data_IF_831559584675
#
_entry.id   IF_831559584675
#
_cell.length_a   1.000
_cell.length_b   1.000
_cell.length_c   1.000
_cell.angle_alpha   90.00
_cell.angle_beta   90.00
_cell.angle_gamma   90.00
#
_symmetry.space_group_name_H-M   'P 1'
#
loop_
_entity.id
_entity.type
_entity.pdbx_description
1 polymer ?
#
# COMPACT_ATOMS: atom_id res chain seq x y z
N UNK A 1 -3.53 -13.30 -64.41
CA UNK A 1 -3.90 -12.53 -65.10
C UNK A 1 -3.56 -11.48 -64.31
N UNK A 2 -2.80 -10.81 -64.83
CA UNK A 2 -2.60 -8.76 -65.15
C UNK A 2 -2.17 -8.36 -62.91
N UNK A 3 -1.34 -7.85 -63.26
CA UNK A 3 -0.37 -6.82 -62.73
C UNK A 3 -0.99 -5.50 -63.22
N UNK A 4 -1.26 -4.81 -62.28
CA UNK A 4 -0.47 -2.97 -62.87
C UNK A 4 -0.82 -2.12 -61.41
N UNK A 5 0.17 -1.91 -60.89
CA UNK A 5 1.32 -0.56 -61.23
C UNK A 5 0.67 0.63 -61.59
N UNK A 6 0.60 1.17 -61.04
CA UNK A 6 1.40 2.91 -61.18
C UNK A 6 1.49 4.24 -59.79
N UNK A 7 3.15 4.55 -59.59
CA UNK A 7 3.24 5.54 -59.52
C UNK A 7 3.51 7.09 -60.44
N UNK A 8 3.66 8.12 -60.09
CA UNK A 8 5.04 9.21 -59.97
C UNK A 8 4.44 10.35 -59.45
N UNK A 9 5.87 10.65 -58.98
CA UNK A 9 6.00 12.21 -58.63
C UNK A 9 5.82 13.63 -58.46
N UNK A 10 5.98 14.30 -57.95
CA UNK A 10 7.62 15.29 -57.57
C UNK A 10 7.11 16.27 -56.80
N UNK A 11 8.95 17.26 -56.51
CA UNK A 11 8.52 18.48 -56.18
C UNK A 11 8.91 18.55 -54.86
N UNK A 12 9.94 19.09 -54.18
CA UNK A 12 11.59 20.22 -54.17
C UNK A 12 11.13 21.62 -53.94
N UNK A 13 11.62 22.26 -52.91
CA UNK A 13 12.11 23.74 -52.58
C UNK A 13 12.98 23.84 -51.39
N UNK A 14 14.34 23.39 -51.74
CA UNK A 14 15.05 24.38 -50.29
C UNK A 14 14.97 25.90 -50.53
N UNK A 15 15.15 27.21 -49.70
CA UNK A 15 16.35 28.29 -49.41
C UNK A 15 16.02 28.91 -48.33
N UNK A 16 17.46 29.07 -47.87
CA UNK A 16 18.43 29.94 -47.17
C UNK A 16 17.50 31.19 -47.18
N UNK A 17 17.84 32.13 -46.43
CA UNK A 17 19.39 33.05 -45.95
C UNK A 17 19.23 33.78 -44.47
N UNK A 18 19.98 33.94 -44.29
CA UNK A 18 20.16 35.02 -42.56
C UNK A 18 19.58 36.21 -42.40
N UNK A 19 19.94 36.19 -41.11
CA UNK A 19 20.08 37.84 -40.69
C UNK A 19 20.95 38.30 -39.21
N UNK A 20 22.09 38.93 -39.19
CA UNK A 20 23.31 38.66 -37.94
C UNK A 20 22.46 39.96 -36.79
N UNK A 21 23.24 39.88 -36.32
CA UNK A 21 23.74 41.38 -34.84
C UNK A 21 23.04 41.28 -33.68
N UNK A 22 23.66 41.38 -32.57
CA UNK A 22 25.22 42.00 -32.24
C UNK A 22 25.58 42.13 -31.17
N UNK A 23 26.79 42.26 -30.59
CA UNK A 23 27.59 41.53 -29.38
C UNK A 23 27.60 42.62 -28.56
N UNK A 24 28.14 42.35 -27.01
CA UNK A 24 28.86 43.22 -26.40
C UNK A 24 29.86 42.09 -25.12
N UNK A 25 31.12 42.65 -25.39
CA UNK A 25 32.34 41.94 -24.13
C UNK A 25 31.94 42.50 -22.56
N UNK A 26 32.51 41.34 -21.72
CA UNK A 26 33.75 41.30 -21.27
C UNK A 26 33.64 40.13 -19.66
N UNK A 27 34.32 39.66 -19.25
CA UNK A 27 35.99 38.89 -19.88
C UNK A 27 35.57 37.88 -18.74
N UNK A 28 36.70 36.04 -18.93
CA UNK A 28 36.76 35.03 -18.26
C UNK A 28 38.33 35.16 -16.78
N UNK A 29 37.74 34.59 -16.04
CA UNK A 29 38.41 34.13 -14.64
C UNK A 29 38.61 32.46 -14.74
N UNK A 30 40.18 32.12 -14.15
CA UNK A 30 40.78 30.94 -14.53
C UNK A 30 40.30 29.64 -13.56
N UNK A 31 40.41 28.28 -14.48
CA UNK A 31 40.17 27.39 -13.45
C UNK A 31 41.34 26.80 -12.88
N UNK A 32 41.15 26.29 -11.33
CA UNK A 32 42.41 25.17 -10.69
C UNK A 32 42.23 23.86 -11.25
N UNK A 33 43.08 23.07 -12.13
CA UNK A 33 43.33 21.78 -11.53
C UNK A 33 42.83 20.34 -11.21
N UNK A 34 43.03 19.58 -12.04
CA UNK A 34 42.32 18.17 -11.65
C UNK A 34 43.39 17.50 -10.53
N UNK A 35 42.75 16.43 -9.80
CA UNK A 35 43.44 14.88 -9.28
C UNK A 35 42.53 14.34 -8.51
N UNK A 36 42.51 13.01 -8.51
CA UNK A 36 42.13 11.60 -9.10
C UNK A 36 41.21 10.93 -8.75
N UNK A 37 40.55 10.46 -9.82
CA UNK A 37 39.58 9.40 -10.01
C UNK A 37 40.23 7.79 -8.97
N UNK A 38 39.29 7.37 -8.07
CA UNK A 38 39.04 6.69 -7.51
C UNK A 38 38.14 5.72 -6.91
N UNK A 39 37.61 4.57 -7.14
CA UNK A 39 37.09 3.43 -8.25
C UNK A 39 35.51 3.23 -7.29
N UNK A 40 34.37 2.93 -8.89
CA UNK A 40 33.35 3.25 -8.19
C UNK A 40 32.67 1.78 -7.23
N UNK A 41 32.46 1.80 -6.15
CA UNK A 41 31.81 0.91 -5.33
C UNK A 41 30.25 0.70 -6.04
N UNK A 42 29.96 0.13 -7.04
CA UNK A 42 28.80 -0.50 -7.32
C UNK A 42 27.73 -1.14 -6.04
N UNK A 43 27.45 -0.58 -5.49
CA UNK A 43 26.16 -0.60 -4.95
C UNK A 43 25.00 -0.35 -5.70
N UNK A 44 24.48 -1.02 -6.32
CA UNK A 44 23.08 -1.12 -6.87
C UNK A 44 21.78 -1.63 -5.97
N UNK A 45 21.65 -0.40 -5.13
CA UNK A 45 20.90 -0.69 -4.13
C UNK A 45 19.42 -0.08 -5.39
N UNK A 46 18.71 -1.66 -5.73
CA UNK A 46 17.71 -1.64 -6.51
C UNK A 46 16.56 -1.07 -6.00
N UNK A 47 16.75 0.41 -5.83
CA UNK A 47 15.35 1.01 -5.97
C UNK A 47 13.91 0.32 -6.35
N UNK A 48 13.60 -0.31 -5.44
CA UNK A 48 12.23 -0.91 -6.15
C UNK A 48 11.47 0.63 -6.46
N UNK A 49 11.10 0.31 -7.48
CA UNK A 49 10.22 1.42 -7.68
C UNK A 49 8.96 1.59 -6.97
N UNK A 50 8.61 2.19 -6.21
CA UNK A 50 7.47 3.32 -5.63
C UNK A 50 6.24 3.06 -6.41
N UNK A 51 5.53 2.27 -6.98
CA UNK A 51 4.87 1.48 -8.17
C UNK A 51 4.09 0.49 -6.67
N UNK A 52 2.57 1.44 -6.17
CA UNK A 52 1.63 0.27 -5.39
C UNK A 52 1.46 -1.10 -6.13
N UNK A 53 1.41 -1.86 -5.46
CA UNK A 53 1.46 -3.24 -5.98
C UNK A 53 0.35 -3.36 -7.01
N UNK A 54 0.78 -4.23 -8.36
CA UNK A 54 -0.62 -4.89 -8.98
C UNK A 54 -0.78 -6.09 -8.44
N UNK A 55 -2.01 -6.16 -7.81
CA UNK A 55 -2.78 -7.57 -7.84
C UNK A 55 -2.83 -8.35 -8.33
N UNK A 56 -3.11 -9.99 -8.44
CA UNK A 56 -4.04 -10.81 -9.56
C UNK A 56 -4.94 -11.91 -8.86
N UNK A 57 -6.14 -11.73 -8.62
CA UNK A 57 -6.88 -13.10 -7.89
C UNK A 57 -7.09 -14.14 -8.39
N UNK A 58 -6.54 -14.80 -8.57
CA UNK A 58 -6.96 -16.30 -8.91
C UNK A 58 -7.80 -17.43 -8.31
N UNK A 59 -9.40 -17.84 -8.60
CA UNK A 59 -10.32 -18.48 -7.98
C UNK A 59 -10.47 -19.87 -8.37
N UNK A 60 -10.56 -20.82 -8.34
CA UNK A 60 -12.25 -21.96 -8.35
C UNK A 60 -13.67 -21.77 -7.39
N UNK A 61 -14.29 -21.78 -8.03
CA UNK A 61 -15.62 -21.58 -6.94
C UNK A 61 -16.54 -22.56 -7.83
N UNK A 62 -17.43 -23.10 -6.63
CA UNK A 62 -18.47 -24.50 -7.13
C UNK A 62 -20.05 -23.67 -6.74
N UNK A 63 -19.87 -23.01 -5.34
CA UNK A 63 -21.21 -22.57 -4.74
C UNK A 63 -21.15 -21.33 -4.46
N UNK A 64 -19.82 -20.68 -5.03
CA UNK A 64 -19.43 -19.17 -4.71
C UNK A 64 -19.41 -18.47 -3.62
N UNK A 65 -18.50 -19.43 -2.47
CA UNK A 65 -17.70 -19.06 -1.79
C UNK A 65 -16.87 -18.89 -1.38
N UNK A 66 -15.76 -19.21 -2.36
CA UNK A 66 -14.11 -18.80 -2.98
C UNK A 66 -14.89 -17.40 -3.58
N UNK A 67 -15.51 -17.57 -4.41
CA UNK A 67 -15.83 -16.96 -5.67
C UNK A 67 -15.85 -15.12 -4.70
N UNK A 68 -16.82 -15.51 -3.73
CA UNK A 68 -16.87 -14.18 -2.75
C UNK A 68 -15.89 -13.66 -2.11
N UNK A 69 -14.89 -14.34 -1.37
CA UNK A 69 -13.69 -14.14 -0.92
C UNK A 69 -12.59 -13.59 -1.95
N UNK A 70 -12.76 -14.34 -3.46
CA UNK A 70 -12.27 -13.69 -4.39
C UNK A 70 -12.01 -12.00 -4.68
N UNK A 71 -13.83 -11.95 -4.84
CA UNK A 71 -14.29 -10.70 -5.04
C UNK A 71 -14.31 -9.62 -4.02
N UNK A 72 -14.01 -9.98 -2.51
CA UNK A 72 -13.57 -9.15 -1.94
C UNK A 72 -12.22 -8.52 -2.06
N UNK A 73 -11.54 -9.58 -1.98
CA UNK A 73 -9.47 -8.95 -1.67
C UNK A 73 -9.44 -8.30 -3.68
N UNK A 74 -10.32 -8.79 -4.24
CA UNK A 74 -10.31 -7.87 -5.41
C UNK A 74 -10.54 -6.78 -5.64
N UNK A 75 -11.78 -6.71 -5.13
CA UNK A 75 -12.16 -4.88 -4.88
C UNK A 75 -11.78 -4.13 -3.59
N UNK A 76 -11.10 -4.76 -3.00
CA UNK A 76 -9.99 -4.02 -1.50
C UNK A 76 -9.18 -4.15 -2.22
N UNK A 77 -8.29 -4.82 -3.34
CA UNK A 77 -6.81 -4.16 -3.86
C UNK A 77 -7.15 -3.02 -4.97
N UNK A 78 -8.27 -3.31 -5.93
CA UNK A 78 -8.77 -2.76 -6.89
C UNK A 78 -7.35 -3.60 -8.15
N UNK A 79 -7.68 -5.00 -7.66
CA UNK A 79 -6.58 -5.71 -8.87
C UNK A 79 -7.51 -6.41 -9.63
N UNK A 80 -6.91 -7.19 -10.83
CA UNK A 80 -7.59 -8.32 -11.33
C UNK A 80 -7.82 -9.46 -11.05
N UNK A 81 -9.27 -10.07 -11.73
CA UNK A 81 -9.16 -11.18 -10.85
C UNK A 81 -9.65 -12.30 -11.80
N UNK A 82 -9.39 -13.24 -11.47
CA UNK A 82 -9.92 -14.87 -12.94
C UNK A 82 -10.01 -15.83 -11.87
N UNK A 83 -11.03 -16.55 -12.65
CA UNK A 83 -11.76 -18.02 -12.27
C UNK A 83 -10.91 -19.52 -13.06
N UNK A 84 -10.11 -19.78 -11.98
CA UNK A 84 -9.47 -21.02 -12.43
C UNK A 84 -10.50 -21.75 -12.99
N UNK A 85 -11.25 -21.90 -14.43
CA UNK A 85 -12.19 -23.26 -14.72
C UNK A 85 -11.53 -24.79 -15.25
N UNK A 86 -11.98 -25.64 -15.08
CA UNK A 86 -11.39 -26.76 -15.60
C UNK A 86 -12.20 -27.22 -16.86
N UNK A 87 -11.28 -27.33 -18.13
CA UNK A 87 -11.84 -27.80 -19.52
C UNK A 87 -13.06 -28.06 -19.48
N UNK A 88 -13.68 -29.64 -18.61
CA UNK A 88 -14.91 -30.03 -18.69
C UNK A 88 -15.85 -29.29 -17.12
N UNK A 89 -16.80 -28.61 -17.17
CA UNK A 89 -17.56 -28.44 -16.23
C UNK A 89 -17.89 -29.63 -15.12
N UNK A 90 -17.92 -29.33 -13.76
CA UNK A 90 -18.02 -30.25 -13.05
C UNK A 90 -19.56 -30.28 -12.81
N UNK A 91 -20.09 -31.71 -12.47
CA UNK A 91 -21.56 -31.86 -12.32
C UNK A 91 -21.97 -30.93 -11.38
N UNK A 92 -23.15 -30.75 -11.70
CA UNK A 92 -24.60 -30.12 -10.64
C UNK A 92 -24.67 -31.04 -9.42
N UNK A 93 -24.53 -32.09 -9.81
CA UNK A 93 -24.95 -33.18 -8.93
C UNK A 93 -23.46 -32.98 -7.70
N UNK A 94 -23.87 -32.69 -6.46
CA UNK A 94 -23.16 -32.71 -5.42
C UNK A 94 -21.82 -34.31 -5.51
N UNK A 95 -22.65 -35.58 -5.46
CA UNK A 95 -21.90 -36.81 -4.91
C UNK A 95 -20.99 -37.19 -6.51
N UNK A 96 -21.31 -36.69 -7.64
CA UNK A 96 -21.39 -36.81 -8.94
C UNK A 96 -19.66 -36.32 -9.03
N UNK A 97 -19.87 -35.10 -8.72
CA UNK A 97 -18.35 -34.00 -8.23
C UNK A 97 -17.51 -34.77 -7.53
N UNK A 98 -17.95 -34.66 -6.30
CA UNK A 98 -17.20 -35.85 -5.45
C UNK A 98 -16.44 -36.79 -5.87
N UNK A 99 -17.13 -37.70 -6.31
CA UNK A 99 -16.47 -39.28 -7.07
C UNK A 99 -15.69 -38.57 -8.07
N UNK A 100 -15.85 -37.88 -9.15
CA UNK A 100 -14.96 -37.06 -10.40
C UNK A 100 -12.95 -36.67 -9.43
N UNK A 101 -13.80 -35.11 -8.67
CA UNK A 101 -12.77 -34.69 -7.34
C UNK A 101 -12.03 -36.05 -6.94
N UNK A 102 -12.55 -36.89 -6.55
CA UNK A 102 -11.32 -38.16 -5.89
C UNK A 102 -10.60 -38.66 -7.13
N UNK A 103 -11.21 -39.18 -7.78
CA UNK A 103 -10.82 -39.90 -9.19
C UNK A 103 -9.68 -38.97 -9.60
N UNK A 104 -9.68 -37.14 -9.59
CA UNK A 104 -8.76 -36.54 -10.15
C UNK A 104 -7.56 -36.24 -9.32
N UNK A 105 -7.82 -36.50 -8.27
CA UNK A 105 -6.76 -36.37 -6.64
C UNK A 105 -5.82 -37.70 -7.36
N UNK A 106 -6.62 -38.78 -6.95
CA UNK A 106 -5.38 -40.05 -7.54
C UNK A 106 -4.69 -39.80 -8.93
N UNK A 107 -5.27 -39.43 -9.82
CA UNK A 107 -4.59 -39.14 -11.22
C UNK A 107 -3.23 -37.95 -11.00
N UNK A 108 -3.39 -36.90 -10.06
CA UNK A 108 -2.65 -35.71 -9.81
C UNK A 108 -1.29 -36.46 -8.66
N UNK A 109 -1.93 -37.30 -7.95
CA UNK A 109 -0.47 -37.92 -7.26
C UNK A 109 0.08 -39.05 -7.66
N UNK A 110 -0.18 -39.30 -8.90
CA UNK A 110 0.60 -40.15 -10.34
C UNK A 110 1.00 -39.14 -11.30
N UNK A 111 1.26 -37.61 -11.00
CA UNK A 111 1.08 -36.79 -12.08
C UNK A 111 0.79 -36.44 -13.30
N UNK A 112 -0.44 -36.97 -13.60
CA UNK A 112 -1.68 -36.66 -14.25
C UNK A 112 -2.55 -35.89 -13.58
N UNK A 113 -2.56 -34.33 -14.95
CA UNK A 113 -3.13 -33.09 -14.40
C UNK A 113 -4.72 -33.19 -15.38
N UNK A 114 -5.65 -32.59 -15.04
CA UNK A 114 -6.71 -32.81 -15.69
C UNK A 114 -6.58 -31.67 -16.55
N UNK A 115 -7.36 -30.88 -17.58
CA UNK A 115 -6.70 -29.89 -18.34
C UNK A 115 -8.51 -29.00 -17.44
N UNK A 116 -7.18 -27.44 -17.81
CA UNK A 116 -8.47 -26.24 -17.57
C UNK A 116 -8.02 -25.47 -18.81
N UNK A 117 -9.41 -24.69 -18.75
CA UNK A 117 -9.32 -23.72 -19.74
C UNK A 117 -8.64 -22.23 -19.32
N UNK A 118 -8.17 -22.13 -18.45
CA UNK A 118 -7.88 -20.70 -17.81
C UNK A 118 -6.52 -20.85 -17.78
N UNK A 119 -5.49 -20.00 -18.86
CA UNK A 119 -4.72 -19.58 -19.06
C UNK A 119 -3.74 -18.51 -18.64
N UNK A 120 -3.08 -18.02 -17.88
CA UNK A 120 -2.34 -16.64 -17.72
C UNK A 120 -0.53 -16.62 -18.51
N UNK A 121 -0.79 -15.71 -19.41
CA UNK A 121 0.30 -15.50 -20.63
C UNK A 121 1.61 -15.18 -19.93
N UNK A 122 1.45 -13.89 -18.85
CA UNK A 122 2.47 -13.78 -17.85
C UNK A 122 2.00 -13.21 -16.76
N UNK A 123 2.93 -13.51 -15.65
CA UNK A 123 2.58 -12.89 -14.41
C UNK A 123 3.71 -11.70 -13.93
N UNK A 124 4.22 -10.72 -14.91
CA UNK A 124 5.05 -10.07 -14.56
C UNK A 124 5.14 -8.76 -14.60
N UNK A 125 3.73 -8.53 -14.58
CA UNK A 125 2.78 -7.29 -14.38
C UNK A 125 2.15 -7.30 -12.71
N UNK A 126 2.32 -8.45 -11.93
CA UNK A 126 1.64 -8.67 -11.08
C UNK A 126 2.51 -8.85 -9.51
N UNK A 127 2.70 -8.12 -8.42
CA UNK A 127 3.68 -8.25 -7.05
C UNK A 127 3.40 -9.50 -6.45
N UNK A 128 2.08 -9.24 -5.79
CA UNK A 128 1.47 -10.61 -5.64
C UNK A 128 0.18 -10.96 -6.04
N UNK A 129 0.14 -12.79 -6.48
CA UNK A 129 -0.78 -13.69 -6.94
C UNK A 129 -1.74 -14.02 -6.00
N UNK A 130 -3.01 -14.48 -5.33
CA UNK A 130 -3.81 -14.64 -4.82
C UNK A 130 -4.11 -15.73 -5.30
N UNK A 131 -4.22 -16.78 -4.53
CA UNK A 131 -4.80 -18.35 -5.15
C UNK A 131 -5.70 -19.14 -4.04
N UNK A 132 -6.97 -18.43 -4.84
CA UNK A 132 -7.85 -19.15 -3.94
C UNK A 132 -8.96 -20.19 -4.55
N UNK A 133 -8.86 -21.63 -3.51
CA UNK A 133 -9.87 -22.40 -3.85
C UNK A 133 -10.37 -22.88 -2.61
N UNK A 134 -11.47 -23.86 -2.72
CA UNK A 134 -12.38 -24.50 -1.69
C UNK A 134 -11.46 -26.40 -1.17
N UNK A 135 -11.74 -26.17 0.08
CA UNK A 135 -10.81 -27.25 0.10
C UNK A 135 -12.07 -28.80 -0.47
N UNK A 136 -11.14 -29.60 -1.18
CA UNK A 136 -12.28 -31.16 -1.22
C UNK A 136 -11.53 -32.02 -1.21
N UNK A 137 -11.77 -33.17 -0.17
CA UNK A 137 -11.41 -34.30 0.52
C UNK A 137 -9.75 -33.88 1.67
N UNK A 138 -9.89 -32.48 2.07
CA UNK A 138 -8.84 -32.30 2.61
C UNK A 138 -7.38 -31.58 1.64
N UNK A 139 -7.78 -31.80 0.16
CA UNK A 139 -6.81 -31.15 -0.82
C UNK A 139 -7.30 -29.50 -1.24
N UNK A 140 -6.45 -29.06 -2.07
CA UNK A 140 -7.03 -27.78 -2.88
C UNK A 140 -8.25 -28.09 -4.00
N UNK A 141 -8.58 -27.82 -4.24
CA UNK A 141 -9.55 -28.36 -5.44
C UNK A 141 -9.04 -28.48 -6.89
N UNK A 142 -9.11 -29.38 -7.03
CA UNK A 142 -7.95 -30.10 -8.41
C UNK A 142 -7.78 -29.23 -9.70
N UNK A 143 -8.93 -28.15 -10.47
CA UNK A 143 -8.67 -27.26 -11.10
C UNK A 143 -7.39 -26.40 -10.82
N UNK A 144 -7.47 -26.22 -9.49
CA UNK A 144 -5.93 -25.14 -9.12
C UNK A 144 -4.76 -26.12 -9.29
N UNK A 145 -4.80 -27.40 -8.61
CA UNK A 145 -3.23 -28.48 -8.86
C UNK A 145 -2.81 -28.37 -10.63
N UNK A 146 -3.86 -28.36 -11.39
CA UNK A 146 -3.73 -28.01 -12.53
C UNK A 146 -3.07 -26.99 -12.87
N UNK A 147 -4.01 -25.74 -12.51
CA UNK A 147 -3.66 -24.40 -13.27
C UNK A 147 -1.88 -24.40 -12.40
N UNK A 148 -1.61 -24.68 -11.37
CA UNK A 148 -0.48 -24.35 -10.56
C UNK A 148 0.60 -25.06 -11.14
N UNK A 149 0.54 -26.42 -11.77
CA UNK A 149 1.41 -27.45 -12.28
C UNK A 149 1.42 -26.51 -13.43
N UNK A 150 0.68 -25.94 -14.56
CA UNK A 150 1.09 -25.33 -15.54
C UNK A 150 1.51 -24.10 -15.59
N UNK A 151 1.88 -23.39 -14.85
CA UNK A 151 2.36 -22.32 -14.47
C UNK A 151 3.41 -21.77 -13.72
N UNK A 152 3.81 -23.43 -12.86
CA UNK A 152 4.63 -23.23 -12.01
C UNK A 152 6.31 -22.61 -12.18
N UNK A 153 6.36 -22.73 -13.54
CA UNK A 153 7.89 -22.20 -14.24
C UNK A 153 7.56 -20.67 -14.23
N UNK A 154 6.04 -20.28 -15.16
CA UNK A 154 6.04 -18.65 -14.73
C UNK A 154 5.77 -17.92 -13.11
N UNK A 155 5.29 -18.42 -12.19
CA UNK A 155 5.60 -18.48 -10.97
C UNK A 155 6.86 -17.76 -10.20
N UNK A 156 7.47 -18.48 -10.58
CA UNK A 156 9.13 -18.66 -10.03
C UNK A 156 9.67 -17.42 -10.11
N UNK A 157 9.82 -16.93 -8.81
CA UNK A 157 10.22 -15.53 -7.93
C UNK A 157 8.86 -14.72 -7.92
N UNK A 158 8.00 -15.07 -8.02
CA UNK A 158 6.79 -14.49 -7.50
C UNK A 158 5.88 -14.53 -5.91
N UNK A 159 5.11 -13.91 -4.87
CA UNK A 159 4.66 -13.75 -4.29
C UNK A 159 3.74 -14.46 -4.39
N UNK A 160 2.95 -15.39 -3.49
CA UNK A 160 1.56 -16.28 -4.21
C UNK A 160 1.18 -16.13 -2.21
N UNK A 161 0.01 -15.65 -2.08
CA UNK A 161 -0.85 -15.62 -0.98
C UNK A 161 -2.14 -16.40 -1.34
N UNK A 162 -2.06 -17.93 -0.13
CA UNK A 162 -2.66 -18.71 0.02
C UNK A 162 -4.34 -18.26 0.34
N UNK A 163 -5.26 -18.57 -0.02
CA UNK A 163 -6.68 -18.78 0.64
C UNK A 163 -7.51 -19.78 -0.09
N UNK A 164 -8.42 -20.39 1.05
CA UNK A 164 -9.17 -21.33 0.94
C UNK A 164 -10.79 -21.32 1.73
N UNK A 165 -11.63 -22.10 1.13
CA UNK A 165 -13.21 -21.48 1.83
C UNK A 165 -12.78 -23.40 2.19
N UNK A 166 -13.48 -23.78 3.35
CA UNK A 166 -14.46 -24.90 3.31
C UNK A 166 -15.37 -25.53 4.28
N UNK A 167 -15.68 -26.46 4.19
CA UNK A 167 -16.82 -27.04 5.53
C UNK A 167 -16.56 -26.70 7.01
N UNK A 168 -15.49 -27.63 6.85
CA UNK A 168 -14.43 -27.51 8.58
C UNK A 168 -13.12 -27.87 8.29
N UNK A 169 -12.47 -28.46 7.37
CA UNK A 169 -11.39 -28.50 7.24
C UNK A 169 -10.23 -27.87 7.11
N UNK A 170 -8.99 -28.32 7.89
CA UNK A 170 -7.69 -27.01 7.69
C UNK A 170 -6.76 -26.77 6.19
N UNK A 171 -6.13 -26.02 5.75
CA UNK A 171 -6.11 -25.54 4.88
C UNK A 171 -4.08 -26.32 4.68
N UNK A 172 -3.91 -26.35 5.56
CA UNK A 172 -2.28 -26.89 5.59
C UNK A 172 -1.50 -27.65 4.57
N UNK A 173 -2.76 -29.03 4.32
CA UNK A 173 -2.30 -29.94 3.30
C UNK A 173 -2.29 -29.37 2.00
N UNK A 174 -3.02 -28.19 1.63
CA UNK A 174 -3.21 -27.57 0.52
C UNK A 174 -2.46 -26.72 0.08
N UNK A 175 -1.53 -26.25 1.69
CA UNK A 175 -0.43 -25.41 1.51
C UNK A 175 0.74 -26.08 1.20
N UNK A 176 0.71 -27.35 1.41
CA UNK A 176 2.22 -27.64 1.35
C UNK A 176 2.20 -28.59 -0.32
N UNK A 177 1.15 -28.89 -0.89
CA UNK A 177 0.56 -29.23 -1.90
C UNK A 177 0.85 -28.25 -3.16
N UNK A 178 0.44 -26.59 -2.57
CA UNK A 178 1.18 -25.44 -3.21
C UNK A 178 2.59 -25.28 -2.97
N UNK A 179 3.18 -25.47 -2.31
CA UNK A 179 4.62 -25.55 -1.95
C UNK A 179 5.25 -26.31 -2.82
N UNK A 180 5.28 -27.88 -2.75
CA UNK A 180 5.71 -28.64 -4.09
C UNK A 180 5.22 -28.16 -5.47
N UNK A 181 3.97 -27.98 -6.24
CA UNK A 181 3.89 -27.79 -6.87
C UNK A 181 4.24 -26.41 -7.75
N UNK A 182 4.91 -25.09 -7.14
CA UNK A 182 5.56 -23.80 -7.50
C UNK A 182 6.74 -23.74 -5.85
N UNK A 183 7.88 -24.92 -6.27
CA UNK A 183 9.19 -24.26 -5.16
C UNK A 183 10.02 -23.24 -5.54
N UNK A 184 10.04 -22.61 -6.44
CA UNK A 184 10.37 -21.54 -6.53
C UNK A 184 9.49 -19.83 -6.77
N UNK A 185 8.86 -20.44 -6.43
CA UNK A 185 7.29 -19.12 -5.72
C UNK A 185 7.91 -18.60 -4.36
N UNK A 186 7.31 -17.15 -3.74
CA UNK A 186 7.50 -16.70 -2.79
C UNK A 186 6.55 -17.04 -2.01
N UNK A 187 5.84 -18.26 -1.41
CA UNK A 187 4.47 -18.60 -0.59
C UNK A 187 4.48 -17.45 0.82
N UNK A 188 3.51 -16.99 0.42
CA UNK A 188 3.36 -15.85 1.74
C UNK A 188 2.99 -17.00 2.69
N UNK A 189 3.86 -16.51 3.97
CA UNK A 189 3.50 -17.71 4.92
C UNK A 189 2.05 -17.77 6.22
N UNK A 190 1.42 -16.63 5.95
CA UNK A 190 0.32 -16.54 6.22
C UNK A 190 -1.05 -16.85 5.45
N UNK A 191 -1.59 -17.79 5.62
CA UNK A 191 -3.09 -18.17 4.52
C UNK A 191 -4.15 -18.03 4.82
N UNK A 192 -5.28 -17.50 4.06
CA UNK A 192 -6.08 -17.28 5.27
C UNK A 192 -7.27 -18.63 4.88
N UNK A 193 -7.97 -19.10 5.80
CA UNK A 193 -8.55 -19.95 5.78
C UNK A 193 -10.00 -19.98 6.43
N UNK A 194 -11.52 -19.91 5.44
CA UNK A 194 -12.70 -19.30 5.93
C UNK A 194 -13.71 -20.49 5.96
N UNK A 195 -14.29 -21.52 7.04
CA UNK A 195 -14.74 -22.37 7.22
C UNK A 195 -16.57 -21.81 7.35
N UNK A 196 -16.88 -22.64 7.51
CA UNK A 196 -18.63 -22.40 7.16
C UNK A 196 -18.90 -21.43 8.67
N UNK A 197 -18.27 -21.94 9.82
CA UNK A 197 -18.42 -21.10 10.81
C UNK A 197 -17.45 -19.79 11.12
N UNK A 198 -16.56 -19.50 10.09
CA UNK A 198 -15.58 -17.90 10.17
C UNK A 198 -16.46 -17.26 8.84
N UNK A 199 -17.59 -17.99 7.79
CA UNK A 199 -17.57 -17.02 7.11
C UNK A 199 -18.94 -15.96 7.26
N UNK A 200 -19.52 -16.40 8.21
CA UNK A 200 -19.56 -14.83 8.44
C UNK A 200 -19.15 -13.25 9.19
N UNK A 201 -18.14 -13.88 9.37
CA UNK A 201 -16.72 -12.46 8.84
C UNK A 201 -16.18 -12.61 8.60
N UNK A 202 -16.52 -12.96 6.90
CA UNK A 202 -15.60 -12.86 5.87
C UNK A 202 -15.11 -11.54 5.95
N UNK A 203 -15.43 -10.54 5.68
CA UNK A 203 -14.91 -8.95 5.78
C UNK A 203 -14.07 -8.72 6.77
N UNK A 204 -13.97 -8.80 7.82
CA UNK A 204 -13.18 -8.22 8.83
C UNK A 204 -11.94 -9.19 8.70
N UNK A 205 -12.21 -10.74 8.44
CA UNK A 205 -11.18 -11.61 8.41
C UNK A 205 -10.09 -11.45 7.24
N UNK A 206 -10.82 -10.90 6.05
CA UNK A 206 -10.32 -10.92 4.98
C UNK A 206 -9.42 -9.44 5.05
N UNK A 207 -9.93 -8.25 5.46
CA UNK A 207 -8.91 -6.94 5.79
C UNK A 207 -7.78 -7.46 6.79
N UNK A 208 -7.97 -7.93 8.01
CA UNK A 208 -7.55 -8.09 8.54
C UNK A 208 -5.88 -9.22 8.06
N UNK A 209 -6.37 -10.17 7.42
CA UNK A 209 -5.19 -10.32 6.82
C UNK A 209 -4.27 -10.01 5.52
N UNK A 210 -5.60 -9.07 4.48
CA UNK A 210 -4.82 -8.39 3.94
C UNK A 210 -4.09 -7.39 3.99
N UNK A 211 -4.03 -6.55 5.57
CA UNK A 211 -3.08 -6.30 6.37
C UNK A 211 -1.93 -6.71 7.05
N UNK A 212 -2.06 -8.09 7.51
CA UNK A 212 -0.68 -8.93 8.01
C UNK A 212 0.14 -9.45 7.34
N UNK A 213 -0.27 -9.23 5.76
CA UNK A 213 0.77 -9.76 4.82
C UNK A 213 0.96 -8.87 4.01
N UNK A 214 0.41 -7.15 4.27
CA UNK A 214 1.25 -6.34 3.47
C UNK A 214 0.34 -5.56 1.97
N UNK A 215 -0.82 -6.64 2.12
CA UNK A 215 -1.35 -6.19 1.15
C UNK A 215 -2.43 -5.49 1.18
N UNK A 216 -2.57 -4.28 0.18
CA UNK A 216 -3.30 -2.82 0.37
C UNK A 216 -3.41 -2.34 -0.93
N UNK A 217 -4.32 -1.94 -1.63
CA UNK A 217 -4.44 -0.84 -2.09
C UNK A 217 -3.81 0.57 -2.24
N UNK A 218 -2.79 0.85 -3.16
CA UNK A 218 -2.58 2.03 -3.00
C UNK A 218 -4.10 3.43 -3.22
N UNK A 219 -4.61 3.60 -2.94
CA UNK A 219 -5.63 5.23 -3.42
C UNK A 219 -4.48 5.96 -3.54
N UNK A 220 -4.76 7.02 -4.76
CA UNK A 220 -3.31 8.00 -5.16
C UNK A 220 -4.16 9.23 -3.50
N UNK A 221 -2.72 8.63 -2.57
CA UNK A 221 -2.90 9.07 -1.57
C UNK A 221 -4.45 9.10 -0.74
N UNK A 222 -4.17 8.01 -0.26
CA UNK A 222 -4.18 7.80 1.64
C UNK A 222 -3.34 7.17 2.18
N UNK A 223 -3.04 7.84 3.52
CA UNK A 223 -2.27 7.33 4.32
C UNK A 223 -2.00 6.20 5.17
N UNK A 224 -1.00 5.18 5.71
CA UNK A 224 -1.00 4.62 6.47
C UNK A 224 -2.31 4.82 7.68
N UNK A 225 -2.76 3.73 7.79
CA UNK A 225 -3.71 4.00 9.41
C UNK A 225 -2.89 5.01 10.24
N UNK A 226 -3.32 6.03 10.12
CA UNK A 226 -2.53 7.21 10.62
C UNK A 226 -2.86 6.93 12.18
N UNK A 227 -1.45 5.95 13.05
CA UNK A 227 -1.41 6.54 14.55
C UNK A 227 -1.79 7.94 15.40
N UNK A 228 -2.87 8.03 15.84
CA UNK A 228 -3.01 9.41 16.24
C UNK A 228 -2.35 9.86 17.05
N UNK A 229 -1.36 9.13 17.30
CA UNK A 229 -0.01 9.28 18.62
C UNK A 229 0.96 9.78 17.80
N UNK A 230 2.04 10.56 18.17
CA UNK A 230 2.56 11.25 18.16
C UNK A 230 3.99 10.89 19.24
N UNK A 231 5.18 11.09 19.10
CA UNK A 231 6.31 11.76 19.65
C UNK A 231 6.58 13.03 19.35
N UNK A 232 6.74 13.58 20.44
CA UNK A 232 7.38 15.29 20.44
C UNK A 232 8.72 14.84 21.31
N UNK A 233 9.66 15.37 20.34
CA UNK A 233 11.20 15.00 21.60
C UNK A 233 11.83 16.58 21.46
N UNK A 234 12.62 16.82 22.50
CA UNK A 234 13.43 17.53 23.16
C UNK A 234 13.92 17.65 23.42
N UNK A 235 15.32 17.56 22.98
CA UNK A 235 16.92 16.86 23.71
C UNK A 235 16.43 15.16 24.30
N UNK A 236 16.70 15.11 25.16
CA UNK A 236 16.76 13.88 25.73
C UNK A 236 15.40 13.48 26.64
N UNK A 237 14.11 14.29 26.22
CA UNK A 237 13.07 14.47 26.75
C UNK A 237 11.86 13.78 25.59
N UNK A 238 11.36 12.77 25.71
CA UNK A 238 10.21 12.14 24.55
C UNK A 238 8.89 12.29 25.07
N UNK A 239 8.17 13.17 25.08
CA UNK A 239 6.49 13.21 25.60
C UNK A 239 5.52 12.57 24.29
N UNK A 240 4.59 12.17 24.94
CA UNK A 240 3.39 11.75 23.67
C UNK A 240 2.11 12.39 23.71
N UNK A 241 1.10 12.36 22.65
CA UNK A 241 0.61 13.17 22.23
C UNK A 241 -0.75 12.36 21.50
N UNK A 242 -2.15 12.84 21.91
CA UNK A 242 -2.75 12.28 20.66
C UNK A 242 -3.79 12.93 19.99
N UNK A 243 -3.29 12.55 18.61
CA UNK A 243 -4.32 13.96 18.03
C UNK A 243 -6.16 13.73 17.26
N UNK A 244 -6.50 14.37 17.57
CA UNK A 244 -8.03 14.46 17.04
C UNK A 244 -8.42 14.03 15.74
N UNK A 245 -9.54 13.46 15.35
CA UNK A 245 -9.68 12.41 13.95
C UNK A 245 -10.45 13.37 14.08
N UNK A 246 -9.59 14.53 12.85
CA UNK A 246 -10.28 16.04 12.44
C UNK A 246 -9.56 16.37 10.98
N UNK A 247 -10.17 16.99 10.45
CA UNK A 247 -9.13 17.29 9.39
C UNK A 247 -7.56 18.04 9.18
N UNK A 248 -7.57 18.90 10.21
CA UNK A 248 -6.66 19.99 10.82
C UNK A 248 -5.52 18.50 11.17
N UNK A 249 -5.92 17.81 12.16
CA UNK A 249 -5.20 16.81 12.99
C UNK A 249 -4.65 16.15 11.80
N UNK A 250 -5.59 15.46 11.29
CA UNK A 250 -5.06 14.13 9.74
C UNK A 250 -3.75 15.28 8.85
N UNK A 251 -3.88 16.50 8.54
CA UNK A 251 -2.98 17.14 7.54
C UNK A 251 -2.05 17.64 8.68
N UNK A 252 -2.03 17.95 9.89
CA UNK A 252 -1.15 18.44 10.95
C UNK A 252 -0.50 16.37 10.84
N UNK A 253 -0.81 15.29 10.87
CA UNK A 253 -0.26 14.01 10.74
C UNK A 253 0.47 13.68 9.32
N UNK A 254 0.14 13.73 8.43
CA UNK A 254 0.35 13.81 6.95
C UNK A 254 1.44 14.91 6.86
N UNK A 255 1.79 15.72 7.36
CA UNK A 255 3.47 16.72 7.62
C UNK A 255 4.37 15.92 8.52
N UNK A 256 4.30 14.60 9.33
CA UNK A 256 5.20 14.52 10.02
C UNK A 256 6.39 13.55 9.70
N UNK A 257 7.60 13.19 9.80
CA UNK A 257 8.38 13.91 10.61
C UNK A 257 8.61 15.48 10.73
N UNK A 258 8.69 16.32 11.86
CA UNK A 258 8.95 17.94 11.83
C UNK A 258 9.48 18.29 13.00
N UNK A 259 10.78 18.70 12.44
CA UNK A 259 11.43 19.49 13.12
C UNK A 259 11.14 21.16 13.22
N UNK A 260 10.92 21.73 14.61
CA UNK A 260 10.87 22.67 14.68
C UNK A 260 10.89 23.21 16.06
N UNK A 261 10.94 25.02 15.98
CA UNK A 261 11.49 25.77 16.91
C UNK A 261 10.24 26.23 17.58
N UNK A 262 9.83 25.90 18.97
CA UNK A 262 8.45 25.95 19.53
C UNK A 262 9.00 27.52 20.18
N UNK A 263 8.39 28.12 19.89
CA UNK A 263 8.62 29.68 20.35
C UNK A 263 7.87 29.89 21.59
N UNK A 264 8.46 30.26 23.21
CA UNK A 264 7.77 30.81 24.18
C UNK A 264 6.31 32.35 23.75
N UNK A 265 5.01 32.27 23.78
CA UNK A 265 4.35 32.98 23.24
C UNK A 265 3.54 33.53 25.00
N UNK A 266 3.08 34.74 25.41
CA UNK A 266 2.37 35.12 26.40
C UNK A 266 3.15 34.52 27.72
N UNK A 267 3.92 34.57 28.04
CA UNK A 267 4.37 34.23 29.27
C UNK A 267 4.83 33.03 29.93
N UNK A 268 5.16 31.91 28.58
CA UNK A 268 4.77 30.22 28.96
C UNK A 268 3.19 30.26 29.27
N UNK A 269 2.05 31.02 28.27
CA UNK A 269 1.07 30.01 28.41
C UNK A 269 0.93 29.27 27.45
N UNK A 270 1.40 29.96 26.36
CA UNK A 270 1.53 28.53 24.83
C UNK A 270 3.13 28.48 23.98
N UNK A 271 3.11 27.42 23.66
CA UNK A 271 4.45 26.96 22.83
C UNK A 271 3.78 27.02 21.47
N UNK A 272 4.15 28.12 20.32
CA UNK A 272 4.14 27.97 19.24
C UNK A 272 4.74 28.01 17.92
N UNK A 273 4.45 27.75 16.71
CA UNK A 273 5.42 27.89 15.69
C UNK A 273 4.23 27.62 14.70
N UNK A 274 4.89 28.62 13.51
CA UNK A 274 4.36 28.32 12.07
C UNK A 274 4.53 27.60 11.37
N UNK A 275 3.82 26.91 11.11
CA UNK A 275 3.77 25.80 9.42
C UNK A 275 3.74 26.64 8.15
N UNK A 276 4.74 25.61 7.16
CA UNK A 276 5.20 25.92 6.18
C UNK A 276 5.12 25.26 4.99
N UNK A 277 3.20 25.33 4.16
CA UNK A 277 2.25 26.12 4.42
C UNK A 277 1.83 26.04 5.52
N UNK A 278 0.44 26.88 6.01
CA UNK A 278 -0.66 26.67 6.80
C UNK A 278 -1.49 25.10 6.78
N UNK A 279 -1.69 24.75 7.68
CA UNK A 279 -2.77 23.86 7.80
C UNK A 279 -3.69 24.07 7.53
N UNK A 280 -4.69 23.01 6.53
CA UNK A 280 -6.20 23.07 6.10
C UNK A 280 -7.00 22.82 7.36
N UNK A 281 -8.22 24.25 7.51
CA UNK A 281 -8.56 23.67 8.79
C UNK A 281 -10.12 24.07 7.66
N UNK A 282 -10.72 23.47 6.72
CA UNK A 282 -11.78 23.49 6.25
C UNK A 282 -12.66 22.68 6.50
N UNK A 283 -14.29 23.10 7.22
CA UNK A 283 -15.25 21.67 7.74
C UNK A 283 -14.57 21.32 9.23
N UNK A 284 -13.69 22.05 9.74
CA UNK A 284 -13.08 21.85 11.25
C UNK A 284 -13.88 22.91 12.43
N UNK A 285 -14.41 21.90 13.12
CA UNK A 285 -15.10 22.75 14.37
C UNK A 285 -14.34 23.91 15.30
N UNK A 286 -14.38 24.98 15.13
CA UNK A 286 -14.19 26.10 15.87
C UNK A 286 -13.97 26.33 17.31
N UNK A 287 -13.89 26.85 18.29
CA UNK A 287 -14.30 27.24 19.60
C UNK A 287 -13.77 26.21 20.71
N UNK A 288 -12.83 26.66 21.61
CA UNK A 288 -12.32 25.75 22.71
C UNK A 288 -11.56 26.60 23.69
N UNK A 289 -12.24 26.31 24.71
CA UNK A 289 -11.36 26.83 26.26
C UNK A 289 -10.07 25.63 26.32
N UNK A 290 -8.38 25.68 25.87
CA UNK A 290 -8.36 25.24 25.54
C UNK A 290 -7.29 24.75 27.46
N UNK A 291 -6.88 23.80 27.33
CA UNK A 291 -6.49 23.29 28.95
C UNK A 291 -4.77 22.86 28.87
N UNK A 292 -4.13 23.30 29.98
CA UNK A 292 -2.75 22.63 29.99
C UNK A 292 -2.44 20.97 28.85
N UNK A 293 -1.50 21.13 28.13
CA UNK A 293 -1.39 20.07 27.06
C UNK A 293 -2.40 19.86 26.21
N UNK A 294 -3.61 20.92 25.37
CA UNK A 294 -4.01 20.82 24.82
C UNK A 294 -3.25 21.30 23.70
N UNK A 295 -3.04 21.22 22.11
CA UNK A 295 -2.29 21.25 20.86
C UNK A 295 -3.87 22.09 19.99
N UNK A 296 -3.79 23.02 19.65
CA UNK A 296 -4.72 23.68 18.80
C UNK A 296 -3.74 24.51 17.53
N UNK A 297 -4.47 24.70 16.83
CA UNK A 297 -4.40 26.09 15.52
C UNK A 297 -5.29 27.27 15.92
N UNK A 298 -4.34 28.13 16.08
CA UNK A 298 -5.34 29.66 15.71
C UNK A 298 -5.43 30.09 14.60
N UNK A 299 -6.64 30.23 14.03
CA UNK A 299 -7.14 30.46 12.96
C UNK A 299 -7.03 31.19 11.89
N UNK A 300 -6.98 32.82 12.95
CA UNK A 300 -6.37 34.02 12.26
C UNK A 300 -4.89 33.86 11.85
N UNK A 301 -4.18 33.25 12.09
CA UNK A 301 -2.43 33.27 11.91
C UNK A 301 -2.12 31.83 11.48
N UNK A 302 -2.93 31.11 11.58
CA UNK A 302 -2.29 29.68 11.07
C UNK A 302 -0.99 29.25 12.11
N UNK A 303 -0.63 29.58 13.04
CA UNK A 303 -0.15 28.94 13.96
C UNK A 303 -0.46 27.55 15.06
N UNK A 304 0.12 26.76 15.20
CA UNK A 304 -0.08 25.63 15.69
C UNK A 304 0.35 26.45 17.84
N UNK A 305 -0.10 25.87 18.42
CA UNK A 305 -0.20 26.59 19.67
C UNK A 305 -0.58 25.10 20.52
N UNK A 306 0.52 25.02 21.64
CA UNK A 306 0.47 23.90 23.00
C UNK A 306 0.36 24.41 23.94
N UNK A 307 -0.68 24.36 24.92
CA UNK A 307 -1.09 25.34 25.63
C UNK A 307 -0.55 24.45 27.00
N UNK A 308 0.45 25.66 27.90
CA UNK A 308 1.03 24.99 29.16
C UNK A 308 0.40 25.86 30.17
N UNK A 309 -0.80 26.52 29.83
CA UNK A 309 -2.05 27.02 30.56
C UNK A 309 -3.44 27.08 30.50
N UNK A 310 -4.10 26.99 31.01
CA UNK A 310 -5.88 26.97 31.12
C UNK A 310 -6.20 28.70 30.26
N UNK A 311 -6.66 28.69 28.96
CA UNK A 311 -6.96 29.39 28.83
C UNK A 311 -8.64 29.55 28.60
N UNK A 312 -9.30 31.20 28.56
CA UNK A 312 -10.59 31.44 28.12
C UNK A 312 -11.16 30.97 26.63
N UNK A 313 -12.43 30.44 26.91
CA UNK A 313 -13.24 30.01 25.37
C UNK A 313 -12.65 30.92 24.33
N UNK A 314 -12.26 30.35 23.14
CA UNK A 314 -11.84 31.41 21.92
C UNK A 314 -12.59 30.35 20.38
N UNK A 315 -13.57 31.33 20.27
CA UNK A 315 -14.14 30.55 19.00
C UNK A 315 -12.99 30.82 17.64
N UNK A 316 -11.69 31.26 17.71
CA UNK A 316 -10.71 31.36 16.64
C UNK A 316 -9.43 30.18 17.12
N UNK A 317 -10.15 29.31 17.63
CA UNK A 317 -9.30 28.05 18.39
C UNK A 317 -10.18 26.84 17.83
N UNK A 318 -9.24 25.84 17.18
CA UNK A 318 -9.47 24.59 16.58
C UNK A 318 -8.58 23.74 17.39
N UNK A 319 -8.99 22.88 18.09
CA UNK A 319 -8.45 21.49 19.04
C UNK A 319 -7.91 20.83 17.85
N UNK A 320 -6.57 20.69 17.75
CA UNK A 320 -6.12 19.35 17.32
C UNK A 320 -5.27 18.15 17.60
N UNK A 321 -5.20 18.46 19.00
CA UNK A 321 -4.73 17.32 20.00
C UNK A 321 -4.40 17.18 21.02
N UNK A 322 -3.98 16.72 22.18
CA UNK A 322 -3.59 16.76 23.44
C UNK A 322 -2.38 15.65 23.74
N UNK A 323 -1.46 16.63 24.64
CA UNK A 323 -0.16 15.68 25.70
C UNK A 323 -0.66 15.04 26.28
N UNK A 324 0.05 13.47 26.44
CA UNK A 324 -0.61 12.55 27.26
C UNK A 324 -0.06 12.53 28.76
N UNK A 325 -0.68 12.29 29.23
CA UNK A 325 -0.18 12.21 30.92
C UNK A 325 -0.12 13.92 31.52
N UNK A 326 1.42 13.58 31.97
CA UNK A 326 1.82 15.08 32.60
C UNK A 326 2.69 15.62 31.63
N UNK A 327 3.23 15.24 30.44
CA UNK A 327 4.14 15.66 29.55
C UNK A 327 4.15 16.87 29.31
N UNK A 328 3.68 17.60 29.28
CA UNK A 328 3.32 19.52 29.09
C UNK A 328 4.24 19.64 29.88
N UNK A 329 4.60 19.24 31.59
CA UNK A 329 5.77 19.39 31.62
C UNK A 329 7.62 19.98 31.54
N UNK A 330 7.25 19.09 30.40
CA UNK A 330 8.52 19.54 29.79
C UNK A 330 8.67 20.57 29.08
N UNK A 331 7.28 20.67 28.68
CA UNK A 331 7.50 22.13 27.52
C UNK A 331 7.29 23.45 28.50
N UNK A 332 6.50 23.15 29.62
CA UNK A 332 6.34 24.94 30.70
C UNK A 332 7.83 25.03 30.82
N UNK A 333 8.46 25.76 30.22
CA UNK A 333 9.90 26.57 30.21
C UNK A 333 9.56 28.14 29.17
N UNK A 334 10.59 29.21 29.59
CA UNK A 334 10.91 30.19 29.21
C UNK A 334 10.94 30.66 27.97
N UNK A 335 12.04 29.28 27.62
CA UNK A 335 13.02 29.52 26.44
C UNK A 335 11.98 28.57 25.01
N UNK A 336 12.86 29.14 23.89
CA UNK A 336 12.41 28.45 23.07
C UNK A 336 12.96 27.37 22.98
N UNK A 337 11.63 26.03 22.44
CA UNK A 337 12.80 25.02 22.56
C UNK A 337 12.80 24.35 21.28
N UNK A 338 14.01 23.85 20.39
CA UNK A 338 14.01 22.75 19.29
C UNK A 338 13.21 21.29 19.49
N UNK A 339 12.30 20.99 18.86
CA UNK A 339 11.66 19.62 19.32
C UNK A 339 11.47 19.11 17.63
N UNK A 340 11.94 17.43 17.61
CA UNK A 340 11.25 16.96 16.34
C UNK A 340 9.72 16.04 16.63
N UNK A 341 9.22 16.48 15.96
CA UNK A 341 7.42 15.78 16.01
C UNK A 341 7.38 14.22 15.47
N UNK A 342 7.15 13.41 15.38
CA UNK A 342 7.33 12.04 14.44
C UNK A 342 5.74 11.56 15.01
N UNK A 343 5.11 10.40 14.19
CA UNK A 343 4.71 9.43 14.35
C UNK A 343 4.64 8.03 15.23
N UNK A 344 3.90 7.76 15.95
CA UNK A 344 4.28 6.31 16.97
C UNK A 344 4.23 5.38 15.98
#
# INVERSE_FOLDING_TARGET
>A
MKRFMLIPFLLFACFSIAACGDSEDVPPIPNPMETPQQPDDDNSDTSVSDRGGRYLVLYVSRTSNTERVAQLIQKTLDGDILEVEPETPYEDNYNAMLERAQAELEAIRRGDYPPVKTSVESFDDYDVIFVGYPIWYGSMATPMHSFLHAHAAKLAGKRVALFATSGSSGISTSVDEARALCPDATLISQPLLLTSSSLSQMESRVWAWLESIGAGREEPGTPETTSMKIDITAGDRTITATIEENAAGRDFLSRLPLEVTLEDYNNTTEKIFYPSPAFSVEGVTRGCAPAPGDITIYAPWGNVAIFCKSWPYSKELIKIGRIDGNGIEALNVREDIRVKIKKQ
#
